data_IF_523724209728
#
_entry.id   IF_523724209728
#
_cell.length_a   1.000
_cell.length_b   1.000
_cell.length_c   1.000
_cell.angle_alpha   90.00
_cell.angle_beta   90.00
_cell.angle_gamma   90.00
#
_symmetry.space_group_name_H-M   'P 1'
#
loop_
_entity.id
_entity.type
_entity.pdbx_description
1 polymer ?
#
# COMPACT_ATOMS: atom_id res chain seq x y z
N UNK A 1 -11.59 3.56 -1.96
CA UNK A 1 -9.89 3.10 -2.02
C UNK A 1 -9.03 4.54 -2.22
N UNK A 2 -8.63 4.62 -0.65
CA UNK A 2 -7.30 5.73 -0.65
C UNK A 2 -6.38 5.39 -0.11
N UNK A 3 -5.33 6.18 0.11
CA UNK A 3 -4.39 5.45 0.58
C UNK A 3 -4.13 4.63 1.95
N UNK A 4 -4.99 5.32 2.67
CA UNK A 4 -4.76 4.75 4.22
C UNK A 4 -5.06 2.85 4.31
N UNK A 5 -5.98 2.75 2.84
CA UNK A 5 -6.24 1.26 2.63
C UNK A 5 -5.11 0.19 2.60
N UNK A 6 -3.72 0.44 2.04
CA UNK A 6 -2.95 0.38 2.08
C UNK A 6 -1.48 -0.02 2.90
N UNK A 7 -1.93 -0.20 4.56
CA UNK A 7 -1.36 0.16 4.98
C UNK A 7 -1.88 -0.77 5.91
N UNK A 8 -1.19 -2.44 6.43
CA UNK A 8 -1.83 -2.92 7.81
C UNK A 8 -1.13 -3.64 8.28
N UNK A 9 -0.86 -3.10 9.17
CA UNK A 9 0.10 -3.51 10.50
C UNK A 9 -0.06 -4.77 10.99
N UNK A 10 -1.12 -5.69 10.38
CA UNK A 10 -1.51 -7.13 10.92
C UNK A 10 -1.80 -7.76 10.24
N UNK A 11 -1.47 -7.51 9.27
CA UNK A 11 -1.40 -8.05 8.19
C UNK A 11 -0.29 -9.38 7.76
N UNK A 12 -0.40 -10.56 8.27
CA UNK A 12 0.11 -11.93 8.21
C UNK A 12 0.22 -12.41 6.33
N UNK A 13 1.57 -12.00 5.60
CA UNK A 13 1.41 -12.61 4.48
C UNK A 13 1.42 -14.36 3.82
N UNK A 14 0.76 -14.73 3.76
CA UNK A 14 0.14 -16.18 2.77
C UNK A 14 1.55 -16.72 2.10
N UNK A 15 1.94 -17.55 1.91
CA UNK A 15 2.93 -18.33 1.02
C UNK A 15 2.61 -17.93 -0.54
N UNK A 16 1.85 -17.67 -1.21
CA UNK A 16 1.46 -17.58 -2.18
C UNK A 16 2.00 -16.11 -2.58
N UNK A 17 2.15 -15.04 -1.08
CA UNK A 17 2.05 -13.65 -1.60
C UNK A 17 3.19 -13.16 -2.15
N UNK A 18 3.77 -12.70 -2.97
CA UNK A 18 5.13 -11.59 -3.43
C UNK A 18 5.38 -10.64 -2.19
N UNK A 19 6.50 -11.28 -1.59
CA UNK A 19 7.54 -10.03 -0.72
C UNK A 19 8.28 -9.07 -1.45
N UNK A 20 8.11 -7.93 -1.09
CA UNK A 20 8.63 -7.05 -1.83
C UNK A 20 9.71 -6.36 -0.76
N UNK A 21 11.22 -6.39 -0.07
CA UNK A 21 11.85 -5.48 0.63
C UNK A 21 12.24 -3.94 0.32
N UNK A 22 11.85 -2.98 1.05
CA UNK A 22 12.59 -2.16 0.05
C UNK A 22 13.27 -1.21 1.04
N UNK A 23 14.39 -0.49 0.66
CA UNK A 23 14.94 0.64 1.63
C UNK A 23 14.65 1.93 1.39
N UNK A 24 13.96 2.76 2.35
CA UNK A 24 13.33 3.72 1.67
C UNK A 24 13.93 4.99 2.52
N UNK A 25 13.98 5.94 2.17
CA UNK A 25 14.55 7.18 2.72
C UNK A 25 13.75 8.23 2.61
N UNK A 26 12.97 8.62 3.67
CA UNK A 26 11.79 9.88 3.34
C UNK A 26 12.41 10.94 3.26
N UNK A 27 11.39 11.78 2.49
CA UNK A 27 11.84 13.32 2.64
C UNK A 27 11.52 13.73 3.85
N UNK A 28 12.18 15.11 4.39
CA UNK A 28 11.76 15.81 5.74
C UNK A 28 10.00 16.16 5.41
N UNK A 29 9.71 15.51 6.76
CA UNK A 29 8.70 15.92 7.51
C UNK A 29 7.44 14.61 6.68
N UNK A 30 7.99 14.00 6.09
CA UNK A 30 7.22 12.55 5.66
C UNK A 30 7.67 11.48 6.83
N UNK A 31 6.77 11.02 7.67
CA UNK A 31 6.68 10.12 8.52
C UNK A 31 7.08 8.48 7.46
N UNK A 32 7.39 7.51 8.28
CA UNK A 32 8.11 6.18 7.21
C UNK A 32 6.46 5.70 6.73
N UNK A 33 5.58 5.65 7.47
CA UNK A 33 4.33 5.49 7.92
C UNK A 33 3.98 5.37 6.59
N UNK A 34 3.58 7.01 5.93
CA UNK A 34 2.87 7.49 4.77
C UNK A 34 3.80 7.25 3.90
N UNK A 35 4.81 6.98 3.41
CA UNK A 35 5.66 7.06 2.68
C UNK A 35 5.56 5.32 2.36
N UNK A 36 5.58 4.57 3.25
CA UNK A 36 5.34 3.10 2.84
C UNK A 36 3.85 2.68 2.24
N UNK A 37 3.12 3.36 2.67
CA UNK A 37 2.17 3.58 2.34
C UNK A 37 1.30 4.09 0.75
N UNK A 38 2.14 5.42 0.16
CA UNK A 38 2.55 5.26 -1.05
C UNK A 38 3.67 4.34 -2.02
N UNK A 39 4.32 4.11 -1.65
CA UNK A 39 5.37 2.56 -2.26
C UNK A 39 3.74 1.91 -2.22
N UNK A 40 2.92 0.81 -1.20
CA UNK A 40 2.30 -0.36 -1.71
C UNK A 40 1.00 0.42 -2.28
N UNK A 41 0.44 1.93 -2.37
CA UNK A 41 -0.21 2.17 -3.35
C UNK A 41 0.05 2.09 -4.92
N UNK A 42 1.16 2.70 -5.21
CA UNK A 42 1.30 3.44 -6.66
C UNK A 42 2.43 1.89 -7.54
N UNK A 43 2.47 0.90 -6.81
CA UNK A 43 3.08 -0.26 -7.10
C UNK A 43 2.34 -1.37 -7.33
N UNK A 44 1.06 -1.33 -6.77
CA UNK A 44 0.04 -2.07 -6.89
C UNK A 44 -1.06 -1.21 -7.86
N UNK A 45 -2.09 -0.87 -7.01
CA UNK A 45 -3.49 -0.68 -7.62
C UNK A 45 -4.11 0.91 -7.57
N UNK A 46 -3.13 1.56 -6.45
CA UNK A 46 -3.48 3.03 -6.22
C UNK A 46 -3.62 4.30 -7.27
N UNK A 47 -4.05 5.00 -6.26
CA UNK A 47 -4.09 6.40 -6.81
C UNK A 47 -3.64 7.77 -6.22
N UNK A 48 -3.73 8.93 -6.54
CA UNK A 48 -3.43 9.89 -6.05
C UNK A 48 -4.66 10.57 -4.74
N UNK A 49 -5.94 10.15 -5.69
CA UNK A 49 -7.09 10.74 -5.16
C UNK A 49 -7.82 9.37 -4.77
N UNK A 50 -8.53 9.49 -3.78
CA UNK A 50 -10.03 8.77 -3.69
C UNK A 50 -10.91 8.02 -4.77
N UNK A 51 -11.46 6.62 -4.75
CA UNK A 51 -11.78 6.42 -6.00
C UNK A 51 -12.85 5.22 -5.41
N UNK A 52 -14.08 5.38 -5.86
CA UNK A 52 -15.17 3.99 -5.54
C UNK A 52 -14.89 3.05 -6.39
N UNK A 53 -13.97 2.01 -5.96
CA UNK A 53 -13.89 0.66 -6.67
C UNK A 53 -14.76 -0.58 -6.13
N UNK A 54 -15.01 -1.81 -7.58
CA UNK A 54 -15.64 -2.70 -7.22
C UNK A 54 -14.64 -3.73 -6.25
N UNK A 55 -15.14 -4.56 -5.07
CA UNK A 55 -14.39 -5.25 -3.70
C UNK A 55 -13.24 -6.42 -4.61
N UNK A 56 -13.46 -6.96 -5.29
CA UNK A 56 -12.79 -7.86 -6.13
C UNK A 56 -11.04 -7.51 -6.88
N UNK A 57 -11.70 -5.69 -6.77
CA UNK A 57 -10.31 -4.62 -6.93
C UNK A 57 -9.66 -4.50 -6.14
N UNK A 58 -10.13 -4.38 -4.83
CA UNK A 58 -9.43 -4.00 -3.02
C UNK A 58 -8.65 -5.76 -2.84
N UNK A 59 -9.49 -6.41 -3.86
CA UNK A 59 -8.58 -7.51 -2.97
C UNK A 59 -7.38 -7.72 -3.52
N UNK A 60 -7.18 -7.35 -4.86
CA UNK A 60 -5.68 -7.44 -5.63
C UNK A 60 -4.94 -6.13 -4.81
N UNK A 61 -4.80 -5.37 -4.08
CA UNK A 61 -4.36 -4.09 -3.38
C UNK A 61 -3.29 -4.73 -2.28
N UNK A 62 -1.73 -4.12 -2.76
CA UNK A 62 -1.03 -4.33 -1.77
C UNK A 62 -1.07 -3.76 -0.39
N UNK A 63 -0.57 -4.91 0.80
CA UNK A 63 -0.80 -3.99 2.15
C UNK A 63 0.69 -3.71 2.78
#
# INVERSE_FOLDING_TARGET
MKYEDFLDLKYEPNEEDLICLFKIIPSSGFPIEKVAIRVAAESSNGTWTALKIPDHIRALSAK
#
